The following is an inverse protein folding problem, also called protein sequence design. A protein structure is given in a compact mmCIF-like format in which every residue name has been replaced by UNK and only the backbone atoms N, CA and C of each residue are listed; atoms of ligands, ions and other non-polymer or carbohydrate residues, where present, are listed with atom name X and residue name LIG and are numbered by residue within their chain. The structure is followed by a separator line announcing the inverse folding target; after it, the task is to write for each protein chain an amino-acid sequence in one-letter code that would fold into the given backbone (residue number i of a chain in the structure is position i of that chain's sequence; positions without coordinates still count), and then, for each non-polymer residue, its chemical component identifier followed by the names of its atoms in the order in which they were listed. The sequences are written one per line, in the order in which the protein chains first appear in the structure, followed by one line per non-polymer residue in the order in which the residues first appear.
data_IF_259418698890
#
_entry.id   IF_259418698890
#
_cell.length_a   1.000
_cell.length_b   1.000
_cell.length_c   1.000
_cell.angle_alpha   90.00
_cell.angle_beta   90.00
_cell.angle_gamma   90.00
#
_symmetry.space_group_name_H-M   'P 1'
#
loop_
_entity.id
_entity.type
_entity.pdbx_description
1 polymer ?
#
# COMPACT_ATOMS: atom_id res chain seq x y z
N UNK A 1 -21.30 -43.50 -57.36
CA UNK A 1 -20.26 -42.39 -57.46
C UNK A 1 -20.69 -41.78 -55.67
N UNK A 2 -19.65 -41.81 -54.64
CA UNK A 2 -19.95 -41.23 -53.91
C UNK A 2 -19.04 -39.82 -53.30
N UNK A 3 -20.17 -38.88 -53.12
CA UNK A 3 -19.56 -37.42 -52.90
C UNK A 3 -19.34 -37.31 -51.80
N UNK A 4 -18.23 -36.92 -51.29
CA UNK A 4 -17.73 -36.74 -49.65
C UNK A 4 -17.89 -35.31 -49.73
N UNK A 5 -19.09 -34.62 -48.85
CA UNK A 5 -18.99 -33.22 -48.79
C UNK A 5 -17.98 -33.01 -47.97
N UNK A 6 -16.83 -32.03 -47.86
CA UNK A 6 -16.36 -31.44 -47.15
C UNK A 6 -16.56 -30.10 -46.50
N UNK A 7 -16.75 -30.66 -44.94
CA UNK A 7 -17.36 -29.27 -44.38
C UNK A 7 -15.96 -28.90 -43.62
N UNK A 8 -15.40 -27.47 -44.51
CA UNK A 8 -14.64 -26.60 -43.72
C UNK A 8 -15.37 -25.48 -42.96
N UNK A 9 -14.77 -26.06 -41.08
CA UNK A 9 -14.99 -25.49 -40.12
C UNK A 9 -13.84 -24.01 -40.17
N UNK A 10 -14.17 -22.97 -40.36
CA UNK A 10 -14.36 -21.32 -40.28
C UNK A 10 -13.96 -21.60 -38.66
N UNK A 11 -12.59 -21.75 -38.10
CA UNK A 11 -12.38 -21.33 -36.94
C UNK A 11 -12.30 -19.64 -36.80
N UNK A 12 -12.84 -18.84 -36.03
CA UNK A 12 -13.09 -17.57 -36.09
C UNK A 12 -12.47 -17.43 -34.51
N UNK A 13 -11.01 -17.36 -34.63
CA UNK A 13 -10.58 -16.88 -33.54
C UNK A 13 -10.84 -15.18 -33.31
N UNK A 14 -11.56 -15.05 -33.02
CA UNK A 14 -11.90 -13.53 -32.20
C UNK A 14 -11.52 -13.30 -31.27
N UNK A 15 -10.33 -12.46 -31.45
CA UNK A 15 -9.43 -11.66 -30.46
C UNK A 15 -9.95 -10.50 -30.03
N UNK A 16 -10.79 -11.34 -28.76
CA UNK A 16 -11.67 -10.36 -27.56
C UNK A 16 -10.67 -9.53 -27.20
N UNK A 17 -10.16 -8.56 -27.93
CA UNK A 17 -9.61 -7.18 -27.40
C UNK A 17 -10.60 -6.76 -26.19
N UNK A 18 -10.32 -7.23 -24.80
CA UNK A 18 -11.31 -6.82 -23.92
C UNK A 18 -10.76 -5.22 -23.77
N UNK A 19 -11.58 -4.68 -23.86
CA UNK A 19 -11.03 -2.86 -23.18
C UNK A 19 -11.08 -3.34 -21.65
N UNK A 20 -10.21 -3.28 -20.92
CA UNK A 20 -9.75 -2.86 -19.70
C UNK A 20 -10.80 -2.08 -19.74
N UNK A 21 -11.96 -2.01 -18.76
CA UNK A 21 -12.52 -0.91 -18.39
C UNK A 21 -12.31 -0.33 -17.23
N UNK A 22 -11.41 0.78 -16.91
CA UNK A 22 -10.94 1.69 -15.79
C UNK A 22 -11.90 1.38 -14.75
N UNK A 23 -11.05 0.73 -13.98
CA UNK A 23 -11.55 0.41 -12.33
C UNK A 23 -12.10 1.51 -11.31
N UNK A 24 -11.13 2.56 -11.53
CA UNK A 24 -11.46 3.82 -11.04
C UNK A 24 -11.19 4.80 -11.77
N UNK A 25 -12.22 5.56 -10.86
CA UNK A 25 -12.68 7.10 -11.76
C UNK A 25 -11.52 8.08 -11.16
N UNK A 26 -10.45 8.25 -11.94
CA UNK A 26 -9.00 9.43 -11.60
C UNK A 26 -10.02 10.69 -12.16
N UNK A 27 -9.23 11.98 -10.74
CA UNK A 27 -9.47 13.08 -10.63
C UNK A 27 -8.28 14.14 -11.03
N UNK A 28 -8.38 14.47 -11.53
CA UNK A 28 -6.81 15.69 -11.10
C UNK A 28 -7.51 17.19 -10.85
N UNK A 29 -6.88 18.01 -9.99
CA UNK A 29 -7.32 19.05 -9.58
C UNK A 29 -6.12 19.96 -8.84
N UNK A 30 -6.00 20.77 -8.75
CA UNK A 30 -5.24 22.11 -8.19
C UNK A 30 -5.47 22.78 -7.08
N UNK A 31 -4.66 23.16 -6.15
CA UNK A 31 -5.07 23.95 -5.79
C UNK A 31 -3.45 24.48 -4.70
N UNK A 32 -4.02 25.76 -3.93
CA UNK A 32 -2.74 26.56 -3.65
C UNK A 32 -2.18 25.23 -2.02
N UNK A 33 -0.96 25.75 -1.94
CA UNK A 33 -0.18 25.13 -1.02
C UNK A 33 -0.70 25.55 0.42
N UNK A 34 -1.13 26.63 0.55
CA UNK A 34 -2.07 26.97 1.46
C UNK A 34 -3.11 25.97 2.09
N UNK A 35 -4.24 26.15 0.64
CA UNK A 35 -5.19 25.32 1.07
C UNK A 35 -5.01 23.74 1.21
N UNK A 36 -3.98 22.97 0.86
CA UNK A 36 -3.45 21.80 1.07
C UNK A 36 -2.87 21.69 2.71
N UNK A 37 -2.09 22.90 2.86
CA UNK A 37 -1.39 22.32 4.22
C UNK A 37 -2.72 23.06 5.25
N UNK A 38 -3.57 23.58 4.96
CA UNK A 38 -5.01 23.92 5.91
C UNK A 38 -5.33 22.84 6.10
N UNK A 39 -6.26 22.03 5.22
CA UNK A 39 -6.46 21.01 4.94
C UNK A 39 -6.00 19.59 5.50
N UNK A 40 -4.63 19.43 5.27
CA UNK A 40 -3.92 18.30 6.20
C UNK A 40 -3.83 18.63 7.19
N UNK A 41 -3.63 20.02 7.92
CA UNK A 41 -3.63 19.91 9.11
C UNK A 41 -5.00 19.56 10.09
N UNK A 42 -5.67 20.04 9.39
CA UNK A 42 -7.34 19.92 10.15
C UNK A 42 -7.53 17.99 9.88
N UNK A 43 -6.88 17.26 9.39
CA UNK A 43 -7.22 16.19 9.40
C UNK A 43 -6.03 15.37 10.71
N UNK A 44 -4.64 15.84 10.30
CA UNK A 44 -3.80 15.45 11.66
C UNK A 44 -4.32 15.70 12.90
N UNK A 45 -5.00 17.27 13.33
CA UNK A 45 -5.57 17.31 14.74
C UNK A 45 -7.05 16.23 15.12
N UNK A 46 -7.77 15.94 13.90
CA UNK A 46 -8.60 14.68 13.84
C UNK A 46 -8.06 13.08 14.38
N UNK A 47 -7.34 12.81 13.46
CA UNK A 47 -6.65 11.40 13.37
C UNK A 47 -5.09 11.36 13.93
N UNK A 48 -4.77 12.84 15.55
CA UNK A 48 -4.18 12.49 16.64
C UNK A 48 -4.14 10.89 17.67
N UNK A 49 -5.53 10.56 17.63
CA UNK A 49 -5.98 9.78 18.41
C UNK A 49 -5.99 8.22 17.97
N UNK A 50 -5.92 8.44 16.29
CA UNK A 50 -5.83 6.87 16.11
C UNK A 50 -4.80 6.05 16.09
N UNK A 51 -4.63 4.90 16.10
CA UNK A 51 -3.37 4.00 16.24
C UNK A 51 -3.04 4.02 14.64
N UNK A 52 -1.76 3.77 14.78
CA UNK A 52 -1.18 3.01 13.44
C UNK A 52 -2.38 2.30 12.29
N UNK A 53 -2.93 1.31 13.08
CA UNK A 53 -3.46 0.02 12.65
C UNK A 53 -4.35 -0.51 14.12
N UNK A 54 -5.65 -0.85 13.95
CA UNK A 54 -6.51 -1.17 15.46
C UNK A 54 -7.82 -1.86 15.19
N UNK A 55 -7.84 -3.28 15.32
CA UNK A 55 -8.83 -4.00 14.93
C UNK A 55 -9.55 -4.76 16.59
N UNK A 56 -10.31 -5.64 16.21
CA UNK A 56 -10.93 -6.48 17.58
C UNK A 56 -9.89 -7.20 18.31
N UNK A 57 -8.85 -7.34 17.53
CA UNK A 57 -8.06 -8.53 18.51
C UNK A 57 -7.26 -7.47 18.76
N UNK A 58 -6.26 -6.86 18.24
CA UNK A 58 -4.88 -6.22 18.13
C UNK A 58 -4.81 -4.66 17.48
N UNK A 59 -3.62 -4.09 18.55
CA UNK A 59 -3.40 -2.43 18.05
C UNK A 59 -1.76 -2.96 17.80
N UNK A 60 -1.74 -2.41 16.66
CA UNK A 60 -0.60 -2.51 15.91
C UNK A 60 0.42 -0.87 15.46
N UNK A 61 1.47 -1.10 16.17
CA UNK A 61 2.64 -0.28 16.14
C UNK A 61 3.51 -0.07 14.97
N UNK A 62 4.10 1.34 14.34
CA UNK A 62 4.80 0.96 12.91
C UNK A 62 6.25 1.18 14.18
N UNK A 63 7.20 0.84 13.81
CA UNK A 63 8.39 0.96 13.61
C UNK A 63 9.87 1.05 12.67
N UNK A 64 10.00 2.23 12.60
CA UNK A 64 11.09 2.84 11.38
C UNK A 64 12.09 3.42 12.12
N UNK A 65 13.43 2.91 11.02
CA UNK A 65 14.86 3.69 11.54
C UNK A 65 15.65 4.13 9.91
N UNK A 66 14.63 4.00 8.89
CA UNK A 66 15.40 4.07 7.61
C UNK A 66 15.73 2.99 7.20
N UNK A 67 17.04 3.21 6.74
CA UNK A 67 17.82 2.25 6.11
C UNK A 67 18.42 1.70 7.18
N UNK A 68 18.44 2.11 8.52
CA UNK A 68 18.60 0.52 9.22
C UNK A 68 17.21 -0.14 9.69
N UNK A 69 16.82 -0.22 8.80
CA UNK A 69 15.23 -1.64 8.87
C UNK A 69 14.49 -0.31 9.87
N UNK A 70 13.64 -1.84 10.14
CA UNK A 70 12.67 -1.29 11.55
C UNK A 70 11.49 -2.42 11.79
N UNK A 71 10.39 -2.22 12.21
CA UNK A 71 9.80 -3.58 12.64
C UNK A 71 8.20 -3.36 12.18
N UNK A 72 7.07 -4.13 12.71
CA UNK A 72 5.90 -3.95 13.04
C UNK A 72 5.36 -4.69 14.20
N UNK A 73 4.97 -4.75 15.32
CA UNK A 73 4.53 -5.14 16.21
C UNK A 73 3.15 -4.67 16.51
N UNK A 74 2.17 -5.84 17.08
CA UNK A 74 1.36 -6.42 17.14
C UNK A 74 1.15 -7.03 18.58
N UNK A 75 -0.18 -5.85 19.30
CA UNK A 75 -0.04 -5.96 20.66
C UNK A 75 -1.48 -6.76 21.04
N UNK A 76 -1.89 -7.67 21.03
CA UNK A 76 -2.85 -8.69 21.42
C UNK A 76 -3.71 -7.61 22.38
N UNK A 77 -5.21 -7.30 22.21
CA UNK A 77 -5.84 -6.42 23.29
C UNK A 77 -6.28 -7.06 24.47
N UNK A 78 -6.48 -8.47 24.39
CA UNK A 78 -7.02 -9.45 25.91
C UNK A 78 -5.74 -9.63 26.34
N UNK A 79 -4.30 -10.44 26.08
CA UNK A 79 -3.30 -11.22 26.59
C UNK A 79 -2.46 -10.30 26.79
N UNK A 80 -2.54 -8.85 26.42
CA UNK A 80 -1.27 -8.04 26.44
C UNK A 80 0.16 -8.51 25.81
N UNK A 81 -0.05 -9.91 24.92
CA UNK A 81 1.24 -10.22 24.56
C UNK A 81 1.48 -8.90 23.32
N UNK A 82 2.77 -8.91 22.60
CA UNK A 82 3.40 -8.29 21.80
C UNK A 82 3.78 -9.54 20.80
N UNK A 83 3.60 -9.10 19.61
CA UNK A 83 4.37 -10.36 18.83
C UNK A 83 5.09 -9.28 17.50
N UNK A 84 5.85 -9.35 17.06
CA UNK A 84 7.69 -8.28 16.49
C UNK A 84 7.67 -9.56 14.91
N UNK A 85 7.29 -8.51 13.59
CA UNK A 85 8.19 -8.97 12.74
C UNK A 85 9.02 -7.84 12.02
N UNK A 86 10.38 -8.03 11.93
CA UNK A 86 10.75 -7.48 11.02
C UNK A 86 10.11 -6.63 9.75
N UNK A 87 10.30 -5.26 9.58
CA UNK A 87 9.22 -4.60 8.39
C UNK A 87 9.67 -3.46 8.37
N UNK A 88 10.27 -3.44 7.55
CA UNK A 88 11.53 -1.59 6.93
C UNK A 88 10.52 -0.71 6.34
N UNK A 89 10.38 0.05 7.54
CA UNK A 89 9.50 1.69 7.16
C UNK A 89 7.96 0.71 6.97
N UNK A 90 7.20 0.80 7.72
CA UNK A 90 5.99 0.55 7.96
C UNK A 90 4.87 1.84 7.30
N UNK A 91 4.37 1.71 6.38
CA UNK A 91 3.20 2.68 6.10
C UNK A 91 1.92 2.56 6.53
N UNK A 92 1.47 1.79 5.70
CA UNK A 92 0.12 1.06 6.03
C UNK A 92 -0.32 -0.59 6.63
N UNK A 93 -1.05 -0.48 7.50
CA UNK A 93 -1.59 -1.58 7.85
C UNK A 93 -3.02 -2.16 7.04
N UNK A 94 -3.12 -2.92 6.01
CA UNK A 94 -4.59 -3.37 5.56
C UNK A 94 -5.14 -4.89 5.63
N UNK A 95 -6.16 -5.30 6.32
CA UNK A 95 -7.08 -6.05 6.26
C UNK A 95 -7.59 -6.53 5.23
N UNK A 96 -7.02 -7.72 4.72
CA UNK A 96 -7.75 -8.48 3.62
C UNK A 96 -7.99 -9.86 3.71
N UNK A 97 -9.13 -10.55 3.57
CA UNK A 97 -9.44 -12.15 3.10
C UNK A 97 -8.78 -12.36 4.83
N UNK A 98 -8.87 -12.05 5.98
CA UNK A 98 -8.78 -12.28 6.95
C UNK A 98 -7.13 -12.05 7.71
N UNK A 99 -6.36 -11.53 6.60
CA UNK A 99 -5.09 -11.64 6.86
C UNK A 99 -4.57 -10.09 6.67
N UNK A 100 -3.43 -9.41 7.59
CA UNK A 100 -2.76 -8.32 7.83
C UNK A 100 -2.07 -8.23 6.61
N UNK A 101 -1.55 -6.87 5.89
CA UNK A 101 -0.89 -7.14 4.33
C UNK A 101 -0.36 -5.56 5.13
N UNK A 102 0.90 -5.66 5.04
CA UNK A 102 1.61 -4.49 5.68
C UNK A 102 2.75 -4.17 4.02
N UNK A 103 2.59 -3.31 3.98
CA UNK A 103 3.20 -2.10 3.08
C UNK A 103 4.29 -1.15 3.58
N UNK A 104 5.28 -1.97 3.27
CA UNK A 104 6.76 -0.95 3.87
C UNK A 104 7.04 -0.08 2.21
N UNK A 105 7.77 1.17 3.26
CA UNK A 105 7.86 1.99 1.91
C UNK A 105 9.55 3.05 2.29
N UNK A 106 11.20 2.58 1.68
CA UNK A 106 11.82 3.34 2.22
C UNK A 106 12.10 4.15 0.78
N UNK A 107 12.16 5.42 0.66
CA UNK A 107 12.49 6.26 -0.42
C UNK A 107 13.89 6.67 0.26
N UNK A 108 14.93 6.12 -0.09
CA UNK A 108 16.24 6.50 0.96
C UNK A 108 17.40 5.98 -0.73
N UNK A 109 17.81 6.75 -1.71
CA UNK A 109 18.65 6.52 -2.50
C UNK A 109 17.65 6.52 -4.01
N UNK A 110 17.49 5.36 -4.22
CA UNK A 110 16.56 4.84 -5.02
C UNK A 110 15.32 4.17 -4.67
N UNK A 111 14.84 4.32 -3.64
CA UNK A 111 13.73 3.91 -3.13
C UNK A 111 13.59 2.38 -2.70
N UNK A 112 12.92 1.47 -2.05
CA UNK A 112 12.33 0.06 -2.24
C UNK A 112 11.37 0.29 -1.49
N UNK A 113 10.32 -0.99 -1.93
CA UNK A 113 9.16 -1.24 -1.19
C UNK A 113 9.35 -3.01 -1.10
N UNK A 114 8.57 -3.10 -0.05
CA UNK A 114 8.11 -4.61 0.61
C UNK A 114 6.77 -4.80 1.03
N UNK A 115 6.43 -5.95 0.72
CA UNK A 115 4.77 -5.86 1.02
C UNK A 115 4.56 -7.55 1.82
N UNK A 116 4.45 -7.04 2.71
CA UNK A 116 4.36 -8.87 3.89
C UNK A 116 2.84 -8.85 4.22
N UNK A 117 2.87 -10.64 3.72
CA UNK A 117 1.72 -11.00 4.16
C UNK A 117 1.60 -11.49 5.74
N UNK A 118 0.71 -11.67 7.06
CA UNK A 118 0.94 -12.30 7.91
C UNK A 118 -0.50 -13.13 8.14
N UNK A 119 -1.01 -14.31 8.30
CA UNK A 119 -1.84 -14.55 8.29
C UNK A 119 -2.46 -14.68 9.74
N UNK A 120 -1.36 -15.38 10.80
CA UNK A 120 -1.51 -15.07 12.47
C UNK A 120 -1.02 -13.99 12.66
N UNK A 121 -1.08 -13.30 13.37
CA UNK A 121 0.20 -12.58 14.51
C UNK A 121 1.06 -13.61 15.42
N UNK A 122 0.41 -14.36 16.08
CA UNK A 122 0.69 -15.33 17.14
C UNK A 122 1.53 -16.25 16.48
N UNK A 123 2.08 -16.40 15.47
CA UNK A 123 3.09 -17.33 14.71
C UNK A 123 4.24 -16.46 14.61
N UNK A 124 4.40 -14.99 14.45
CA UNK A 124 5.36 -13.92 14.46
C UNK A 124 6.08 -14.43 16.00
N UNK A 125 7.44 -14.01 16.42
CA UNK A 125 8.10 -13.70 17.13
C UNK A 125 7.86 -13.09 18.26
N UNK A 126 7.81 -13.71 19.22
CA UNK A 126 7.29 -12.58 20.55
C UNK A 126 8.43 -11.53 20.84
N UNK A 127 7.76 -10.51 21.05
CA UNK A 127 8.66 -8.91 21.72
C UNK A 127 8.66 -9.32 22.65
N UNK A 128 10.48 -9.12 23.14
CA UNK A 128 10.87 -8.89 24.72
C UNK A 128 10.68 -7.53 24.89
N UNK A 129 10.83 -6.97 26.16
CA UNK A 129 11.14 -5.88 26.71
C UNK A 129 12.46 -5.38 26.27
N UNK A 130 13.83 -6.38 26.12
CA UNK A 130 15.05 -5.99 24.96
C UNK A 130 14.38 -5.26 23.65
N UNK A 131 13.70 -5.94 23.33
CA UNK A 131 13.42 -5.43 21.80
C UNK A 131 12.97 -4.44 21.37
N UNK A 132 11.65 -4.11 22.26
CA UNK A 132 11.14 -2.75 22.91
C UNK A 132 11.98 -1.84 23.18
N UNK A 133 13.18 -1.53 24.02
CA UNK A 133 13.77 -0.97 24.31
C UNK A 133 15.04 -0.89 23.69
N UNK A 134 15.53 -1.20 22.97
CA UNK A 134 17.16 -1.97 22.19
C UNK A 134 16.79 -1.79 20.37
N UNK A 135 15.45 -2.63 19.82
CA UNK A 135 15.31 -2.75 18.66
C UNK A 135 16.57 -3.52 18.12
N UNK A 136 17.37 -4.25 18.14
CA UNK A 136 18.71 -4.97 17.64
C UNK A 136 18.13 -5.70 16.57
N UNK A 137 18.29 -5.32 15.29
CA UNK A 137 18.25 -5.54 14.37
C UNK A 137 18.54 -7.01 14.00
N UNK A 138 19.42 -7.47 14.96
CA UNK A 138 20.47 -9.04 14.68
C UNK A 138 19.30 -10.32 14.89
N UNK A 139 18.24 -9.61 15.74
CA UNK A 139 17.23 -10.93 16.44
C UNK A 139 15.79 -10.93 15.92
N UNK A 140 15.60 -9.52 15.14
CA UNK A 140 14.27 -9.77 14.37
C UNK A 140 13.73 -10.40 13.30
N UNK A 141 13.43 -11.82 12.86
CA UNK A 141 13.42 -12.24 12.00
C UNK A 141 11.58 -12.03 10.96
N UNK A 142 11.19 -12.54 9.94
CA UNK A 142 10.11 -12.06 9.35
C UNK A 142 9.57 -13.60 9.38
N UNK A 143 9.39 -14.33 10.49
CA UNK A 143 9.08 -15.29 11.30
C UNK A 143 7.65 -15.30 11.02
N UNK A 144 6.75 -16.33 10.56
CA UNK A 144 4.89 -16.17 10.69
C UNK A 144 4.69 -15.07 9.45
N UNK A 145 5.52 -14.38 8.67
CA UNK A 145 5.24 -13.39 7.41
C UNK A 145 5.70 -14.30 6.16
N UNK A 146 4.85 -13.92 5.01
CA UNK A 146 4.87 -14.11 3.70
C UNK A 146 5.56 -13.21 2.88
N UNK A 147 6.36 -12.78 2.49
CA UNK A 147 6.95 -11.34 1.27
C UNK A 147 6.32 -11.84 0.22
N UNK A 148 5.14 -11.11 -0.17
CA UNK A 148 4.31 -10.96 -1.44
C UNK A 148 5.39 -10.36 -2.37
N UNK A 149 6.15 -9.39 -2.26
CA UNK A 149 6.94 -8.25 -3.35
C UNK A 149 7.99 -7.68 -2.44
N UNK A 150 9.34 -7.64 -2.77
CA UNK A 150 10.58 -6.86 -2.21
C UNK A 150 11.39 -6.32 -3.67
N UNK A 151 10.81 -4.98 -3.95
CA UNK A 151 11.62 -4.42 -5.35
C UNK A 151 12.54 -2.98 -4.94
N UNK A 152 13.23 -2.94 -5.16
CA UNK A 152 14.35 -1.30 -5.47
C UNK A 152 13.55 -0.24 -6.73
N UNK A 153 13.51 0.57 -6.08
CA UNK A 153 12.97 1.60 -7.53
C UNK A 153 11.68 1.91 -7.53
N UNK A 154 10.96 0.75 -6.78
CA UNK A 154 9.30 1.64 -6.47
C UNK A 154 9.54 1.93 -5.10
N UNK A 155 8.26 2.73 -4.85
CA UNK A 155 7.60 3.39 -3.72
C UNK A 155 6.52 3.16 -3.34
N UNK A 156 5.69 2.29 -2.47
CA UNK A 156 4.28 2.16 -2.34
C UNK A 156 3.77 3.16 -1.24
N UNK A 157 2.91 4.10 -1.77
CA UNK A 157 2.43 4.76 -0.82
C UNK A 157 1.14 4.41 -0.43
N UNK A 158 0.20 3.42 -0.70
CA UNK A 158 -0.50 2.95 0.04
C UNK A 158 -0.94 1.83 -0.51
N UNK A 159 -2.49 0.83 0.28
CA UNK A 159 -2.36 -0.29 -0.59
C UNK A 159 -3.76 -0.41 0.41
N UNK A 160 -4.89 -0.52 -0.44
CA UNK A 160 -6.19 -0.73 0.01
C UNK A 160 -7.00 -1.64 -1.00
N UNK A 161 -8.21 -1.91 -0.51
CA UNK A 161 -9.67 -2.95 -0.90
C UNK A 161 -10.33 -2.27 -1.42
N UNK A 162 -10.69 -2.73 -2.04
CA UNK A 162 -11.98 -1.92 -3.26
C UNK A 162 -12.41 -3.47 -4.17
N UNK A 163 -13.93 -3.58 -3.92
CA UNK A 163 -14.94 -4.89 -4.81
C UNK A 163 -13.82 -6.06 -4.05
N UNK A 164 -13.55 -6.53 -3.10
CA UNK A 164 -12.96 -7.65 -2.77
C UNK A 164 -11.49 -8.18 -3.01
N UNK A 165 -10.71 -6.93 -3.74
CA UNK A 165 -9.26 -7.27 -4.56
C UNK A 165 -8.53 -6.13 -3.88
N UNK A 166 -7.50 -6.41 -3.92
CA UNK A 166 -6.06 -5.67 -2.66
C UNK A 166 -5.56 -4.92 -4.11
N UNK A 167 -6.07 -3.52 -3.64
CA UNK A 167 -4.47 -2.71 -4.82
C UNK A 167 -3.69 -1.63 -3.89
N UNK A 168 -2.57 -1.06 -5.05
CA UNK A 168 -1.69 -0.82 -3.97
C UNK A 168 -1.34 0.53 -5.22
N UNK A 169 -1.23 1.91 -4.58
CA UNK A 169 -0.58 2.78 -5.50
C UNK A 169 1.02 2.86 -5.55
N UNK A 170 1.31 2.90 -6.42
CA UNK A 170 2.59 2.45 -6.67
C UNK A 170 3.55 4.03 -7.37
N UNK A 171 4.67 4.70 -7.01
CA UNK A 171 5.37 5.31 -7.35
C UNK A 171 6.68 5.07 -8.05
N UNK A 172 7.09 5.16 -9.26
CA UNK A 172 8.19 4.56 -10.11
C UNK A 172 8.60 5.59 -10.98
N UNK A 173 9.88 5.82 -11.39
CA UNK A 173 10.57 6.71 -12.44
C UNK A 173 9.59 7.86 -12.12
N UNK A 174 8.85 8.17 -13.22
CA UNK A 174 8.50 9.28 -13.80
C UNK A 174 6.54 9.07 -13.84
N UNK A 175 6.52 8.26 -12.44
CA UNK A 175 4.85 7.90 -13.32
C UNK A 175 4.44 7.10 -11.40
N UNK A 176 3.01 7.40 -11.18
CA UNK A 176 2.24 7.47 -9.96
C UNK A 176 0.97 6.28 -10.86
N UNK A 177 0.84 5.08 -10.11
CA UNK A 177 -0.13 4.07 -10.87
C UNK A 177 -1.04 3.46 -9.64
N UNK A 178 -1.98 2.64 -10.09
CA UNK A 178 -2.55 2.09 -9.33
C UNK A 178 -1.95 0.48 -9.98
N UNK A 179 -1.67 -0.56 -9.62
CA UNK A 179 -1.45 -2.06 -9.55
C UNK A 179 -1.84 -3.08 -8.55
N UNK A 180 -1.68 -4.09 -9.08
CA UNK A 180 -2.01 -5.18 -8.49
C UNK A 180 -0.57 -5.77 -8.17
N UNK A 181 -0.54 -7.16 -7.45
CA UNK A 181 0.30 -7.87 -7.31
C UNK A 181 -0.19 -9.24 -7.77
N UNK A 182 0.67 -9.90 -8.63
CA UNK A 182 0.33 -11.02 -9.29
C UNK A 182 2.25 -11.87 -9.59
N UNK A 183 2.42 -12.74 -9.08
CA UNK A 183 3.75 -13.45 -9.34
C UNK A 183 4.48 -12.63 -9.21
N UNK A 184 4.98 -11.95 -7.97
CA UNK A 184 5.74 -11.34 -7.10
C UNK A 184 6.36 -9.95 -7.90
N UNK A 185 5.35 -9.40 -8.48
CA UNK A 185 5.42 -8.10 -9.30
C UNK A 185 4.48 -7.85 -9.40
N UNK A 186 4.42 -5.72 -9.56
CA UNK A 186 3.22 -5.09 -9.71
C UNK A 186 2.90 -5.10 -11.14
N UNK A 187 1.28 -5.53 -11.13
CA UNK A 187 1.02 -5.64 -12.54
C UNK A 187 -0.13 -3.86 -12.70
N UNK A 188 0.98 -3.00 -13.45
CA UNK A 188 0.07 -1.93 -14.01
C UNK A 188 -1.58 -2.22 -13.96
N UNK A 189 -2.33 -1.40 -13.80
CA UNK A 189 -3.61 -1.53 -14.10
C UNK A 189 -4.56 0.02 -14.33
N UNK A 190 -3.94 1.01 -14.21
CA UNK A 190 -4.49 2.53 -14.44
C UNK A 190 -3.60 3.29 -14.02
N UNK A 191 -3.35 4.62 -14.69
CA UNK A 191 -1.70 5.08 -14.41
C UNK A 191 -3.19 6.65 -13.50
N UNK A 192 -2.51 7.41 -12.55
CA UNK A 192 -2.94 8.18 -11.82
C UNK A 192 -2.06 9.72 -11.91
N UNK A 193 -0.96 9.53 -12.35
CA UNK A 193 -0.40 10.83 -12.50
C UNK A 193 1.04 10.12 -13.33
N UNK A 194 1.54 11.18 -14.74
CA UNK A 194 2.63 11.43 -14.88
C UNK A 194 3.89 11.62 -14.73
N UNK A 195 3.72 11.56 -13.38
CA UNK A 195 4.73 12.21 -12.35
C UNK A 195 4.92 11.29 -10.85
N UNK A 196 6.29 11.04 -10.50
CA UNK A 196 6.32 10.28 -9.52
C UNK A 196 6.13 11.05 -8.19
N UNK A 197 4.98 10.74 -7.60
CA UNK A 197 4.21 11.50 -6.70
C UNK A 197 4.65 10.25 -4.74
N UNK A 198 5.89 10.56 -4.77
CA UNK A 198 6.76 9.95 -3.77
C UNK A 198 6.67 11.03 -2.28
N UNK A 199 7.09 10.29 -1.69
CA UNK A 199 7.74 10.55 0.10
C UNK A 199 8.53 10.10 0.61
N UNK A 200 9.07 10.70 1.71
CA UNK A 200 9.96 9.82 2.50
C UNK A 200 9.00 9.38 3.37
N UNK A 201 7.91 9.68 4.13
CA UNK A 201 6.86 9.14 4.91
C UNK A 201 5.29 9.53 4.43
N UNK A 202 4.76 8.48 3.42
CA UNK A 202 3.48 8.92 3.98
C UNK A 202 2.92 9.62 4.47
N UNK A 203 1.17 10.52 4.55
CA UNK A 203 0.87 10.32 5.72
C UNK A 203 -0.43 9.51 5.24
N UNK A 204 -0.97 8.77 6.26
CA UNK A 204 -2.49 8.15 5.84
C UNK A 204 -3.45 8.75 6.86
N UNK A 205 -4.23 9.58 6.43
CA UNK A 205 -5.35 10.18 7.40
C UNK A 205 -6.80 9.54 6.43
N UNK A 206 -7.51 9.25 7.71
CA UNK A 206 -8.91 8.81 7.68
C UNK A 206 -9.75 10.07 7.83
N UNK A 207 -10.69 10.18 7.14
CA UNK A 207 -11.81 10.80 6.98
C UNK A 207 -12.89 10.12 6.48
N UNK A 208 -14.04 9.97 7.50
CA UNK A 208 -15.60 9.12 7.21
C UNK A 208 -15.59 7.88 6.34
N UNK A 209 -15.81 7.94 5.20
CA UNK A 209 -15.53 7.48 4.03
C UNK A 209 -14.44 6.96 3.55
N UNK A 210 -13.03 8.39 3.48
CA UNK A 210 -12.45 8.55 2.35
C UNK A 210 -11.13 8.17 3.33
N UNK A 211 -9.67 8.49 2.35
CA UNK A 211 -8.36 7.60 2.92
C UNK A 211 -7.69 8.67 2.42
N UNK A 212 -7.09 9.95 2.58
CA UNK A 212 -5.86 10.41 2.26
C UNK A 212 -4.35 10.05 2.47
N UNK A 213 -4.18 10.29 1.42
CA UNK A 213 -2.66 9.49 1.15
C UNK A 213 -1.69 11.10 0.67
N UNK A 214 -1.01 11.56 1.76
CA UNK A 214 0.00 12.99 1.39
C UNK A 214 1.39 12.29 0.52
N UNK A 215 1.72 13.12 -0.11
CA UNK A 215 2.83 13.14 -1.12
C UNK A 215 3.08 14.35 -1.04
N UNK A 216 4.67 14.58 -0.43
CA UNK A 216 5.76 15.90 -0.84
C UNK A 216 7.11 15.28 -1.09
N UNK A 217 7.34 15.57 -2.02
CA UNK A 217 8.92 15.65 -2.82
C UNK A 217 9.29 17.05 -2.86
N UNK A 218 10.48 16.93 -3.63
CA UNK A 218 10.75 18.50 -4.30
C UNK A 218 10.31 19.50 -5.14
N UNK A 219 9.75 18.18 -6.10
CA UNK A 219 8.81 19.38 -7.17
C UNK A 219 7.55 19.09 -7.04
N UNK A 220 7.24 17.76 -6.57
CA UNK A 220 5.19 17.79 -6.32
C UNK A 220 5.22 17.88 -4.49
N UNK A 221 4.25 18.48 -4.54
CA UNK A 221 3.35 18.27 -3.10
C UNK A 221 1.59 18.28 -2.85
N UNK A 222 1.23 17.37 -2.64
CA UNK A 222 -0.30 17.58 -2.65
C UNK A 222 -1.20 15.82 -1.98
N UNK A 223 -2.01 15.46 -2.20
CA UNK A 223 -2.60 14.07 -1.51
C UNK A 223 -3.42 13.50 -2.74
N UNK A 224 -3.92 12.42 -2.35
CA UNK A 224 -5.01 11.29 -3.10
C UNK A 224 -5.92 10.72 -2.22
N UNK A 225 -6.90 11.22 -2.54
CA UNK A 225 -8.10 11.06 -2.18
C UNK A 225 -8.58 9.72 -2.76
N UNK A 226 -9.00 8.40 -1.75
CA UNK A 226 -9.61 7.32 -1.67
C UNK A 226 -10.72 7.32 -1.49
N UNK A 227 -12.10 7.22 -2.04
CA UNK A 227 -13.10 7.28 -1.41
C UNK A 227 -14.10 6.07 -2.39
N UNK A 228 -14.36 4.84 -2.47
CA UNK A 228 -14.49 4.09 -3.32
C UNK A 228 -13.62 3.42 -4.63
N UNK A 229 -14.41 3.55 -5.78
CA UNK A 229 -13.65 3.79 -6.77
C UNK A 229 -13.36 5.29 -7.52
N UNK A 230 -13.49 6.56 -6.41
CA UNK A 230 -13.14 7.23 -6.51
C UNK A 230 -11.92 7.66 -6.18
N UNK A 231 -10.73 7.94 -7.03
CA UNK A 231 -9.43 8.58 -6.70
C UNK A 231 -9.17 10.01 -7.08
N UNK A 232 -9.04 10.95 -5.88
CA UNK A 232 -9.01 12.68 -6.62
C UNK A 232 -7.66 12.60 -6.10
N UNK A 233 -6.85 13.16 -7.32
CA UNK A 233 -5.61 13.78 -6.76
C UNK A 233 -5.29 15.62 -7.04
N UNK A 234 -5.06 15.69 -5.48
CA UNK A 234 -4.52 17.28 -5.67
C UNK A 234 -3.16 17.44 -5.75
N UNK A 235 -2.49 18.36 -6.35
CA UNK A 235 -1.25 18.92 -6.86
C UNK A 235 -1.30 20.47 -6.28
N UNK A 236 -0.30 20.98 -6.03
CA UNK A 236 0.13 22.57 -5.45
C UNK A 236 0.32 23.00 -6.86
N UNK A 237 -0.36 24.16 -7.09
CA UNK A 237 -0.37 25.31 -8.29
C UNK A 237 1.30 25.39 -8.00
#
# INVERSE_FOLDING_TARGET
MKIKTLITILLISGNIFGQNKDVFNIKTAYKTKAEISTFIKSLDSLNKKYEFFEDEKYIVYPFCRGEWGGAIIFKNKLTKTKYICESTCPVAVTKFNNKYIITNTLNHLVGSTEVLEIVNPEKLNKATEEDEKRFTYEKVAQTGAKKLIDLYRYTTLYTFVYENKLYHIIAEENETYIAEILDGKFVKLQMISDKNLWTYTPKILKKEDSVIVTFNDYKNAGYIEIQGNSIDLYLVK
#
